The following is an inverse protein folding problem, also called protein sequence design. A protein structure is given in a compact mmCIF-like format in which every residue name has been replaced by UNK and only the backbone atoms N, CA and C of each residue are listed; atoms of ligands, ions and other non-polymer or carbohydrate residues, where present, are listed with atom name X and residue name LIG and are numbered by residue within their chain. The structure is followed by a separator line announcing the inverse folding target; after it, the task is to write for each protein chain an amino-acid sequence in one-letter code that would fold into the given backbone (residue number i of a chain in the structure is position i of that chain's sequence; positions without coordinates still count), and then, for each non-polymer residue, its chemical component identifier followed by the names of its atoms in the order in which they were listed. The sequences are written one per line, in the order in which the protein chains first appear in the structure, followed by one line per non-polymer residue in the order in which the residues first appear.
data_IF_406993443660
#
_entry.id   IF_406993443660
#
_cell.length_a   1.000
_cell.length_b   1.000
_cell.length_c   1.000
_cell.angle_alpha   90.00
_cell.angle_beta   90.00
_cell.angle_gamma   90.00
#
_symmetry.space_group_name_H-M   'P 1'
#
loop_
_entity.id
_entity.type
_entity.pdbx_description
1 polymer ?
#
# COMPACT_ATOMS: atom_id res chain seq x y z
N UNK A 1 16.22 2.01 -3.36
CA UNK A 1 14.75 2.48 -3.60
C UNK A 1 14.43 1.99 -4.78
N UNK A 2 14.60 2.27 -6.20
CA UNK A 2 14.08 1.82 -7.78
C UNK A 2 14.25 0.39 -7.69
N UNK A 3 14.36 -0.90 -6.71
CA UNK A 3 14.49 -1.76 -6.83
C UNK A 3 13.24 -2.64 -6.59
N UNK A 4 12.69 -1.76 -5.33
CA UNK A 4 11.73 -2.22 -4.74
C UNK A 4 10.21 -1.87 -5.32
N UNK A 5 10.93 -0.19 -5.92
CA UNK A 5 9.38 0.43 -6.76
C UNK A 5 9.03 -0.69 -8.36
N UNK A 6 10.73 -1.02 -8.55
CA UNK A 6 10.07 -1.85 -9.72
C UNK A 6 9.41 -3.04 -9.24
N UNK A 7 10.15 -3.48 -8.19
CA UNK A 7 9.25 -5.04 -7.72
C UNK A 7 8.18 -4.49 -7.63
N UNK A 8 6.99 -4.06 -7.01
CA UNK A 8 5.87 -3.55 -6.66
C UNK A 8 4.89 -3.53 -7.97
N UNK A 9 5.70 -2.78 -9.08
CA UNK A 9 5.32 -2.73 -10.63
C UNK A 9 5.23 -3.88 -11.29
N UNK A 10 6.20 -4.98 -11.00
CA UNK A 10 6.12 -6.36 -11.58
C UNK A 10 5.43 -7.54 -10.83
N UNK A 11 5.25 -7.42 -9.64
CA UNK A 11 4.54 -8.00 -8.64
C UNK A 11 3.20 -7.94 -9.32
N UNK A 12 2.41 -6.62 -9.77
CA UNK A 12 1.26 -6.09 -9.47
C UNK A 12 0.51 -6.75 -11.33
N UNK A 13 1.89 -6.07 -12.30
CA UNK A 13 1.92 -6.97 -13.52
C UNK A 13 1.27 -8.25 -13.59
N UNK A 14 2.11 -9.12 -12.92
CA UNK A 14 2.00 -10.44 -12.78
C UNK A 14 0.23 -10.72 -12.27
N UNK A 15 0.11 -10.37 -11.50
CA UNK A 15 -1.02 -10.74 -10.41
C UNK A 15 -2.14 -10.41 -12.11
N UNK A 16 -2.28 -9.53 -12.63
CA UNK A 16 -3.36 -8.75 -13.42
C UNK A 16 -2.85 -9.43 -14.60
N UNK A 17 -1.51 -10.22 -15.12
CA UNK A 17 -1.75 -11.32 -16.01
C UNK A 17 -2.21 -12.70 -15.71
N UNK A 18 -1.96 -12.58 -14.98
CA UNK A 18 -2.86 -13.84 -13.77
C UNK A 18 -4.30 -14.08 -13.92
N UNK A 19 -4.76 -13.13 -13.82
CA UNK A 19 -5.84 -12.96 -13.24
C UNK A 19 -6.76 -12.81 -14.47
N UNK A 20 -6.14 -12.33 -15.59
CA UNK A 20 -6.47 -12.27 -17.33
C UNK A 20 -6.97 -13.34 -17.93
N UNK A 21 -5.62 -14.40 -17.51
CA UNK A 21 -6.01 -15.76 -17.78
C UNK A 21 -7.06 -16.77 -17.22
N UNK A 22 -7.43 -16.48 -16.15
CA UNK A 22 -8.58 -17.17 -15.59
C UNK A 22 -10.13 -16.93 -16.18
N UNK A 23 -10.82 -17.61 -16.40
CA UNK A 23 -12.43 -17.86 -16.65
C UNK A 23 -13.07 -17.63 -15.65
N UNK A 24 -13.69 -16.51 -15.47
CA UNK A 24 -14.86 -16.31 -14.31
C UNK A 24 -15.54 -14.77 -14.24
N UNK A 25 -16.67 -15.11 -13.97
CA UNK A 25 -17.32 -13.68 -13.68
C UNK A 25 -17.06 -12.31 -13.98
N UNK A 26 -17.97 -11.63 -14.62
CA UNK A 26 -17.17 -10.33 -14.51
C UNK A 26 -17.01 -9.73 -13.30
N UNK A 27 -18.16 -9.72 -12.58
CA UNK A 27 -18.21 -9.12 -11.26
C UNK A 27 -17.10 -9.52 -10.17
N UNK A 28 -16.75 -11.11 -10.14
CA UNK A 28 -15.31 -11.75 -9.59
C UNK A 28 -14.12 -10.77 -10.48
N UNK A 29 -13.91 -10.90 -11.68
CA UNK A 29 -12.98 -9.92 -12.18
C UNK A 29 -12.78 -8.81 -11.62
N UNK A 30 -13.92 -8.15 -11.55
CA UNK A 30 -14.16 -6.79 -11.24
C UNK A 30 -13.56 -6.06 -9.19
N UNK A 31 -14.02 -7.41 -8.78
CA UNK A 31 -13.68 -7.20 -7.74
C UNK A 31 -12.10 -7.85 -7.51
N UNK A 32 -11.42 -8.78 -7.89
CA UNK A 32 -10.28 -8.91 -7.92
C UNK A 32 -9.74 -7.42 -8.65
N UNK A 33 -10.29 -7.18 -9.46
CA UNK A 33 -9.12 -6.00 -9.63
C UNK A 33 -8.96 -4.89 -9.18
N UNK A 34 -9.93 -4.40 -7.96
CA UNK A 34 -9.67 -4.10 -6.90
C UNK A 34 -9.55 -4.03 -5.88
N UNK A 35 -8.89 -5.62 -5.59
CA UNK A 35 -8.18 -6.17 -4.81
C UNK A 35 -6.80 -5.69 -4.96
N UNK A 36 -5.99 -6.08 -6.23
CA UNK A 36 -4.56 -5.58 -7.24
C UNK A 36 -4.85 -3.99 -7.09
N UNK A 37 -5.71 -3.19 -6.59
CA UNK A 37 -5.66 -1.87 -6.80
C UNK A 37 -4.67 -1.54 -5.25
N UNK A 38 -6.19 -1.99 -4.64
CA UNK A 38 -5.26 -1.82 -2.97
C UNK A 38 -4.34 -2.07 -2.41
N UNK A 39 -3.56 -3.06 -3.29
CA UNK A 39 -2.51 -3.64 -2.90
C UNK A 39 -1.43 -2.82 -3.70
N UNK A 40 -1.43 -2.40 -5.04
CA UNK A 40 -0.56 -1.24 -5.45
C UNK A 40 -0.16 -0.34 -4.39
N UNK A 41 -1.42 0.57 -4.50
CA UNK A 41 -1.50 1.59 -3.68
C UNK A 41 -1.27 1.46 -2.16
N UNK A 42 -1.72 0.77 -1.57
CA UNK A 42 -0.80 0.17 0.09
C UNK A 42 1.01 0.05 -0.43
N UNK A 43 1.66 -0.85 -0.69
CA UNK A 43 2.39 -1.07 -0.98
C UNK A 43 3.26 -0.01 -1.26
N UNK A 44 2.59 0.81 -2.05
CA UNK A 44 3.40 2.16 -2.63
C UNK A 44 3.74 3.19 -1.12
N UNK A 45 2.39 3.84 -0.90
CA UNK A 45 2.32 4.39 0.42
C UNK A 45 3.15 4.20 1.20
N UNK A 46 2.94 2.63 1.54
CA UNK A 46 4.06 2.43 3.15
C UNK A 46 5.19 2.49 2.51
N UNK A 47 6.01 2.01 1.24
CA UNK A 47 7.38 2.31 0.80
C UNK A 47 7.71 3.75 0.86
N UNK A 48 6.93 4.35 0.57
CA UNK A 48 6.92 6.22 0.40
C UNK A 48 7.28 6.48 1.64
N UNK A 49 6.49 6.22 2.45
CA UNK A 49 6.46 6.51 4.31
C UNK A 49 7.58 5.75 4.69
N UNK A 50 7.86 4.53 4.42
CA UNK A 50 9.26 4.15 5.58
C UNK A 50 10.64 4.87 4.70
N UNK A 51 10.54 5.36 3.62
CA UNK A 51 11.64 6.15 3.16
C UNK A 51 11.83 7.70 2.69
N UNK A 52 10.20 8.17 3.54
CA UNK A 52 10.16 9.28 3.55
C UNK A 52 10.28 10.16 2.09
N UNK A 53 10.18 9.46 0.98
CA UNK A 53 9.71 9.90 -0.01
C UNK A 53 8.70 9.81 -1.03
N UNK A 54 8.37 11.16 -1.04
CA UNK A 54 6.83 11.79 -1.27
C UNK A 54 6.50 11.26 -2.55
N UNK A 55 7.24 11.34 -3.71
CA UNK A 55 7.22 10.93 -4.94
C UNK A 55 6.46 8.93 -5.20
N UNK A 56 6.99 8.44 -4.42
CA UNK A 56 6.34 6.93 -4.19
C UNK A 56 5.17 6.91 -3.11
N UNK A 57 5.28 7.70 -2.54
CA UNK A 57 4.13 7.71 -1.62
C UNK A 57 2.76 8.53 -2.39
N UNK A 58 2.67 9.81 -3.18
CA UNK A 58 1.66 10.46 -4.16
C UNK A 58 1.53 9.40 -5.11
N UNK A 59 2.37 8.42 -5.70
CA UNK A 59 1.91 7.42 -6.73
C UNK A 59 0.82 6.59 -6.59
N UNK A 60 1.22 6.03 -4.86
CA UNK A 60 0.08 4.84 -4.31
C UNK A 60 -1.37 5.73 -4.58
N UNK A 61 -0.61 7.11 -3.34
CA UNK A 61 -2.21 7.86 -3.16
C UNK A 61 -3.26 8.18 -4.48
N UNK A 62 -2.65 8.67 -5.19
CA UNK A 62 -3.45 9.18 -6.76
C UNK A 62 -3.93 7.78 -7.47
N UNK A 63 -3.68 6.53 -7.09
CA UNK A 63 -4.08 5.62 -7.66
C UNK A 63 -5.47 5.19 -6.86
N UNK A 64 -5.78 5.67 -5.76
CA UNK A 64 -7.01 5.59 -5.00
C UNK A 64 -7.67 6.84 -5.49
N UNK A 65 -7.41 8.15 -6.24
CA UNK A 65 -7.94 9.32 -5.67
C UNK A 65 -8.62 9.14 -7.23
N UNK A 66 -9.14 8.18 -8.28
CA UNK A 66 -9.17 7.86 -8.70
C UNK A 66 -10.59 7.45 -8.71
N UNK A 67 -11.16 6.42 -7.50
CA UNK A 67 -11.69 5.75 -7.02
C UNK A 67 -13.04 6.89 -6.27
N UNK A 68 -14.16 6.89 -6.44
CA UNK A 68 -15.22 7.68 -5.96
C UNK A 68 -15.01 7.93 -4.18
N UNK A 69 -14.27 6.88 -3.28
CA UNK A 69 -14.20 6.96 -2.29
C UNK A 69 -12.68 6.57 -1.29
N UNK A 70 -12.18 7.74 -0.65
CA UNK A 70 -10.88 7.05 -0.08
C UNK A 70 -11.07 6.44 0.54
N UNK A 71 -10.44 5.13 1.14
CA UNK A 71 -10.68 4.11 2.67
C UNK A 71 -10.13 5.07 3.37
N UNK A 72 -10.54 4.75 4.94
CA UNK A 72 -10.04 5.64 5.82
C UNK A 72 -8.49 5.40 6.21
N UNK A 73 -8.06 3.80 5.89
CA UNK A 73 -6.62 3.64 5.79
C UNK A 73 -5.42 4.11 4.94
N UNK A 74 -6.20 4.29 3.90
CA UNK A 74 -5.43 5.28 3.11
C UNK A 74 -5.54 6.99 3.11
N UNK A 75 -6.33 7.63 4.22
CA UNK A 75 -6.68 8.92 4.56
C UNK A 75 -5.48 8.97 5.61
N UNK A 76 -5.41 7.87 6.46
CA UNK A 76 -4.69 7.93 8.10
C UNK A 76 -3.65 7.78 7.34
N UNK A 77 -2.89 6.50 6.28
CA UNK A 77 -1.24 6.67 5.59
C UNK A 77 -1.43 8.23 5.47
N UNK A 78 -1.77 8.82 4.67
CA UNK A 78 -1.61 10.31 4.34
C UNK A 78 -1.35 11.37 5.41
N UNK A 79 -2.12 11.78 6.80
CA UNK A 79 -2.56 12.14 7.78
C UNK A 79 -0.34 11.85 8.49
N UNK A 80 -0.68 10.59 8.50
CA UNK A 80 0.50 10.08 8.95
C UNK A 80 2.12 10.30 8.47
N UNK A 81 1.96 10.75 6.80
CA UNK A 81 3.06 11.09 6.16
C UNK A 81 3.19 12.71 5.92
N UNK A 82 2.17 13.21 5.80
CA UNK A 82 2.61 14.64 6.43
C UNK A 82 2.21 15.82 7.74
N UNK A 83 2.38 14.43 8.55
CA UNK A 83 2.53 15.05 9.79
C UNK A 83 3.88 14.46 10.44
N UNK A 84 5.10 14.63 10.77
CA UNK A 84 6.11 14.10 11.11
C UNK A 84 6.11 13.78 12.46
N UNK A 85 5.09 14.36 13.41
CA UNK A 85 5.14 13.87 14.94
C UNK A 85 4.29 12.91 14.93
N UNK A 86 3.11 12.64 14.34
CA UNK A 86 2.40 11.20 14.18
C UNK A 86 3.42 10.06 13.37
N UNK A 87 3.81 10.08 12.53
CA UNK A 87 4.92 9.28 11.93
C UNK A 87 5.83 8.79 13.15
N UNK A 88 6.65 9.04 13.55
CA UNK A 88 7.52 9.29 14.59
C UNK A 88 7.12 8.48 16.05
N UNK A 89 5.97 9.00 16.17
CA UNK A 89 5.15 8.23 17.45
C UNK A 89 4.61 6.88 16.83
N UNK A 90 3.77 6.63 15.25
CA UNK A 90 3.41 5.29 14.70
C UNK A 90 4.74 4.43 14.76
N UNK A 91 5.76 5.16 14.62
CA UNK A 91 7.15 3.93 14.55
C UNK A 91 7.53 3.49 15.81
N UNK A 92 7.48 4.41 16.77
CA UNK A 92 7.61 4.06 18.10
C UNK A 92 6.63 3.11 18.27
N UNK A 93 5.40 3.50 18.19
CA UNK A 93 4.73 1.84 19.03
C UNK A 93 4.61 0.66 17.66
N UNK A 94 5.18 0.78 16.74
CA UNK A 94 5.46 -0.73 16.05
C UNK A 94 6.62 -0.94 16.05
N UNK A 95 7.77 -0.60 16.38
CA UNK A 95 8.96 -0.61 17.65
C UNK A 95 8.53 -1.90 18.45
N UNK A 96 7.98 -0.95 19.74
CA UNK A 96 7.24 -1.66 20.67
C UNK A 96 6.43 -2.78 20.72
N UNK A 97 5.67 -2.90 20.04
CA UNK A 97 5.37 -4.22 19.57
C UNK A 97 5.68 -5.19 19.17
N UNK A 98 6.89 -4.62 18.07
CA UNK A 98 8.14 -5.97 17.42
C UNK A 98 8.84 -6.43 18.75
N UNK A 99 9.10 -5.78 19.73
CA UNK A 99 10.14 -6.15 20.19
C UNK A 99 9.25 -6.90 21.29
N UNK A 100 7.96 -6.61 21.84
CA UNK A 100 6.70 -7.36 22.34
C UNK A 100 6.58 -9.45 21.93
N UNK A 101 6.47 -9.10 20.27
CA UNK A 101 6.02 -9.84 19.98
C UNK A 101 7.49 -11.13 20.06
N UNK A 102 8.64 -10.35 19.90
CA UNK A 102 9.82 -11.44 19.95
C UNK A 102 10.06 -11.59 21.34
N UNK A 103 9.88 -11.35 22.04
CA UNK A 103 9.81 -12.10 23.66
C UNK A 103 8.82 -13.24 23.95
N UNK A 104 7.95 -13.02 22.94
CA UNK A 104 6.63 -13.80 23.33
C UNK A 104 6.36 -15.23 22.38
N UNK A 105 8.06 -15.24 21.23
CA UNK A 105 8.28 -16.67 20.68
C UNK A 105 9.46 -16.60 21.16
#
# INVERSE_FOLDING_TARGET
MEKKDRAIDEYIRILRYVLGTIDMPEDDRSFYNKMIDEKYSWDRMLLGLKHNDRKTFDKGYLYWNQSECIPEKVAFLKKRFDNPFLNWACLLVEKVVGKLKKQLL
#
